data_IF_044175844853
#
_entry.id   IF_044175844853
#
_cell.length_a   1.000
_cell.length_b   1.000
_cell.length_c   1.000
_cell.angle_alpha   90.00
_cell.angle_beta   90.00
_cell.angle_gamma   90.00
#
_symmetry.space_group_name_H-M   'P 1'
#
loop_
_entity.id
_entity.type
_entity.pdbx_description
1 polymer ?
#
# COMPACT_ATOMS: atom_id res chain seq x y z
N UNK A 1 10.76 -4.38 2.99
CA UNK A 1 11.02 -5.92 2.55
C UNK A 1 9.99 -6.28 1.66
N UNK A 2 10.44 -6.61 0.24
CA UNK A 2 10.30 -7.48 -0.76
C UNK A 2 10.65 -8.58 -1.15
N UNK A 3 10.05 -9.34 -1.03
CA UNK A 3 10.29 -10.97 -1.95
C UNK A 3 9.29 -11.47 -3.22
N UNK A 4 10.28 -12.16 -3.69
CA UNK A 4 10.76 -12.93 -5.17
C UNK A 4 9.61 -13.51 -5.13
N UNK A 5 8.33 -12.88 -5.04
CA UNK A 5 6.83 -13.93 -4.98
C UNK A 5 6.69 -13.94 -6.41
N UNK A 6 6.39 -15.22 -7.16
CA UNK A 6 5.94 -16.03 -8.05
C UNK A 6 4.25 -15.17 -8.56
N UNK A 7 3.89 -14.20 -9.19
CA UNK A 7 2.85 -14.32 -9.59
C UNK A 7 2.13 -14.76 -10.69
N UNK A 8 0.93 -14.75 -11.12
CA UNK A 8 0.31 -15.20 -12.06
C UNK A 8 -0.09 -13.98 -13.16
N UNK A 9 -0.18 -13.74 -13.59
CA UNK A 9 -0.94 -11.81 -14.44
C UNK A 9 -2.26 -11.70 -13.80
N UNK A 10 -3.44 -13.22 -14.00
CA UNK A 10 -4.51 -12.66 -12.92
C UNK A 10 -4.55 -12.02 -12.10
N UNK A 11 -2.88 -12.28 -11.26
CA UNK A 11 -2.90 -11.89 -9.14
C UNK A 11 -2.13 -10.42 -9.74
N UNK A 12 -1.31 -10.48 -11.06
CA UNK A 12 0.09 -9.23 -10.62
C UNK A 12 -0.92 -8.00 -10.96
N UNK A 13 -1.76 -7.78 -11.71
CA UNK A 13 -2.71 -6.99 -12.75
C UNK A 13 -3.56 -6.52 -11.24
N UNK A 14 -4.52 -6.78 -10.46
CA UNK A 14 -5.39 -6.54 -9.18
C UNK A 14 -4.06 -5.85 -8.38
N UNK A 15 -3.03 -6.80 -8.19
CA UNK A 15 -2.10 -6.81 -7.19
C UNK A 15 -1.39 -4.88 -7.44
N UNK A 16 -0.74 -4.90 -9.18
CA UNK A 16 -0.59 -3.66 -9.04
C UNK A 16 -1.81 -2.20 -9.14
N UNK A 17 -2.75 -2.74 -9.65
CA UNK A 17 -3.87 -1.90 -9.03
C UNK A 17 -3.75 -0.81 -7.92
N UNK A 18 -3.87 -2.22 -6.76
CA UNK A 18 -4.12 -1.91 -5.42
C UNK A 18 -3.14 -0.96 -4.74
N UNK A 19 -1.45 -1.44 -5.05
CA UNK A 19 -0.51 -0.32 -5.21
C UNK A 19 -0.50 1.20 -5.75
N UNK A 20 -0.50 0.92 -7.12
CA UNK A 20 -0.87 1.92 -7.83
C UNK A 20 -2.10 3.12 -7.10
N UNK A 21 -3.53 2.90 -6.78
CA UNK A 21 -4.13 3.54 -5.81
C UNK A 21 -3.76 3.60 -4.46
N UNK A 22 -2.81 3.18 -3.70
CA UNK A 22 -2.20 3.58 -2.23
C UNK A 22 -1.46 4.39 -2.50
N UNK A 23 -0.20 3.96 -3.53
CA UNK A 23 0.92 5.16 -3.22
C UNK A 23 -0.03 6.47 -4.41
N UNK A 24 -0.51 6.81 -4.76
CA UNK A 24 -1.57 7.74 -5.57
C UNK A 24 -2.16 8.62 -4.72
N UNK A 25 -2.63 7.52 -3.14
CA UNK A 25 -3.57 8.48 -2.17
C UNK A 25 -2.54 8.88 -1.17
N UNK A 26 -1.55 8.32 -0.66
CA UNK A 26 -0.65 8.65 0.08
C UNK A 26 -0.33 9.50 -0.39
N UNK A 27 0.40 9.96 -1.68
CA UNK A 27 1.40 11.05 -2.67
C UNK A 27 0.04 12.61 -2.25
N UNK A 28 -1.54 12.01 -2.89
CA UNK A 28 -2.44 13.18 -2.65
C UNK A 28 -2.50 13.80 -1.72
N UNK A 29 -2.79 12.76 -0.63
CA UNK A 29 -3.73 13.42 0.42
C UNK A 29 -2.93 13.62 1.71
N UNK A 30 -1.84 12.23 2.00
CA UNK A 30 -0.84 11.90 3.23
C UNK A 30 -0.40 13.20 3.43
N UNK A 31 0.64 13.75 2.34
CA UNK A 31 1.41 14.51 2.50
C UNK A 31 1.13 16.23 2.77
N UNK A 32 0.69 17.17 3.60
CA UNK A 32 1.17 18.97 3.43
C UNK A 32 2.06 19.11 3.27
N UNK A 33 2.75 20.11 3.02
CA UNK A 33 3.85 20.78 2.46
C UNK A 33 4.86 20.76 3.45
N UNK A 34 5.89 20.49 3.62
CA UNK A 34 7.15 20.69 4.20
C UNK A 34 7.78 19.35 5.22
N UNK A 35 7.00 18.25 4.94
CA UNK A 35 7.09 17.63 5.60
C UNK A 35 8.24 15.79 5.00
N UNK A 36 9.05 15.71 5.75
CA UNK A 36 9.90 14.24 4.58
C UNK A 36 8.89 12.75 4.30
N UNK A 37 8.27 12.90 3.28
CA UNK A 37 7.04 12.52 2.40
C UNK A 37 8.12 11.07 2.61
N UNK A 38 7.56 9.79 3.50
CA UNK A 38 7.90 8.72 3.76
C UNK A 38 6.59 7.42 2.92
N UNK A 39 6.68 6.79 1.72
CA UNK A 39 6.13 5.46 1.55
C UNK A 39 6.76 4.25 2.33
N UNK A 40 6.46 3.32 2.71
CA UNK A 40 7.17 1.72 2.66
C UNK A 40 5.85 1.05 2.20
N UNK A 41 6.30 0.31 1.22
CA UNK A 41 5.92 -0.90 0.80
C UNK A 41 6.81 -2.10 0.83
N UNK A 42 5.85 -3.18 1.31
CA UNK A 42 6.41 -4.75 1.66
C UNK A 42 5.75 -5.57 0.92
N UNK A 43 6.09 -6.35 0.63
CA UNK A 43 5.53 -7.92 -0.06
C UNK A 43 6.52 -8.92 0.29
N UNK A 44 5.24 -9.86 1.48
CA UNK A 44 6.11 -11.07 1.70
C UNK A 44 5.14 -11.91 1.69
N UNK A 45 5.44 -13.38 1.49
CA UNK A 45 4.83 -14.59 1.85
C UNK A 45 4.33 -15.28 3.02
N UNK A 46 3.31 -14.98 3.83
CA UNK A 46 2.59 -15.19 5.15
C UNK A 46 2.53 -16.70 5.75
N UNK A 47 2.43 -17.39 4.23
CA UNK A 47 2.15 -19.16 4.29
C UNK A 47 2.43 -19.25 3.03
N UNK A 48 2.20 -20.60 2.98
CA UNK A 48 2.04 -21.43 1.55
C UNK A 48 1.48 -21.30 0.76
N UNK A 49 0.27 -20.06 0.97
CA UNK A 49 -0.69 -19.81 -0.18
C UNK A 49 -0.68 -18.55 0.28
N UNK A 50 -0.51 -18.01 0.88
CA UNK A 50 -1.07 -16.49 1.58
C UNK A 50 -0.09 -15.28 1.19
N UNK A 51 -0.17 -14.25 0.56
CA UNK A 51 0.92 -13.15 0.23
C UNK A 51 0.22 -11.63 1.03
N UNK A 52 1.53 -11.04 1.83
CA UNK A 52 0.74 -9.98 2.13
C UNK A 52 1.22 -8.57 1.94
N UNK A 53 1.01 -7.93 0.86
CA UNK A 53 1.09 -6.65 0.47
C UNK A 53 0.65 -5.57 2.24
N UNK A 54 1.67 -4.87 2.51
CA UNK A 54 1.43 -3.57 2.99
C UNK A 54 1.82 -2.42 3.04
N UNK A 55 1.36 -1.31 2.44
CA UNK A 55 1.35 0.03 2.17
C UNK A 55 1.23 0.91 3.39
N UNK A 56 2.38 1.90 3.62
CA UNK A 56 2.27 2.58 4.70
C UNK A 56 2.97 4.04 4.65
N UNK A 57 2.06 5.20 4.80
CA UNK A 57 2.80 6.07 4.91
C UNK A 57 3.09 6.71 6.37
N UNK A 58 3.96 7.72 6.25
CA UNK A 58 4.16 8.97 7.45
C UNK A 58 3.41 10.35 7.45
N UNK A 59 2.44 9.74 6.79
CA UNK A 59 1.59 11.64 6.75
C UNK A 59 0.39 11.29 7.54
N UNK A 60 -0.62 12.67 7.35
CA UNK A 60 -1.28 12.84 8.44
C UNK A 60 -2.93 12.10 8.58
N UNK A 61 -2.41 10.90 8.22
CA UNK A 61 -3.51 9.92 8.50
C UNK A 61 -4.79 10.46 7.38
N UNK A 62 -5.99 9.40 8.16
CA UNK A 62 -7.43 9.68 7.90
C UNK A 62 -8.13 10.38 8.49
N UNK A 63 -8.96 11.47 8.26
CA UNK A 63 -9.82 12.28 8.94
C UNK A 63 -10.38 11.58 9.85
N UNK A 64 -11.33 12.16 11.24
CA UNK A 64 -11.88 11.85 12.19
C UNK A 64 -13.11 11.21 11.83
N UNK A 65 -14.03 11.89 10.45
CA UNK A 65 -15.04 11.19 9.97
C UNK A 65 -14.64 9.92 9.03
N UNK A 66 -13.43 9.66 9.01
CA UNK A 66 -13.49 8.41 8.11
C UNK A 66 -13.78 7.22 8.37
N UNK A 67 -15.60 6.54 7.48
CA UNK A 67 -16.08 5.52 7.91
C UNK A 67 -15.21 4.16 7.16
N UNK A 68 -14.73 3.26 8.22
CA UNK A 68 -13.73 2.63 7.51
C UNK A 68 -14.47 1.37 6.63
N UNK A 69 -14.92 1.22 5.91
CA UNK A 69 -15.23 -0.10 4.64
C UNK A 69 -14.76 -0.95 4.91
N UNK A 70 -15.20 -2.24 5.73
CA UNK A 70 -14.51 -3.51 6.07
C UNK A 70 -14.98 -3.99 5.31
#
# INVERSE_FOLDING_TARGET
NIEAIQLDVSQAIPLGLILNEAISNAIKYAFPENELRVIYVSLIQSNSSDISLMVRDNGIGFPENWEKVL
#
